data_IF_996178370492
#
_entry.id   IF_996178370492
#
_cell.length_a   1.000
_cell.length_b   1.000
_cell.length_c   1.000
_cell.angle_alpha   90.00
_cell.angle_beta   90.00
_cell.angle_gamma   90.00
#
_symmetry.space_group_name_H-M   'P 1'
#
loop_
_entity.id
_entity.type
_entity.pdbx_description
1 polymer ?
#
# COMPACT_ATOMS: atom_id res chain seq x y z
N UNK A 1 23.54 1.58 -2.48
CA UNK A 1 22.71 0.46 -2.43
C UNK A 1 20.85 0.67 -3.24
N UNK A 2 20.78 0.48 -4.40
CA UNK A 2 19.55 0.94 -4.99
C UNK A 2 18.24 1.47 -3.54
N UNK A 3 17.29 2.00 -3.90
CA UNK A 3 16.14 2.98 -3.45
C UNK A 3 15.47 1.45 -3.41
N UNK A 4 15.12 1.00 -4.37
CA UNK A 4 13.84 -0.32 -4.09
C UNK A 4 14.42 -1.36 -3.33
N UNK A 5 15.66 -2.14 -4.04
CA UNK A 5 16.62 -2.74 -2.44
C UNK A 5 16.31 -2.10 -1.42
N UNK A 6 16.03 -1.21 -1.01
CA UNK A 6 15.88 -0.97 0.41
C UNK A 6 14.47 -1.30 0.86
N UNK A 7 13.68 -0.66 -0.08
CA UNK A 7 12.03 -1.06 0.17
C UNK A 7 11.89 -2.26 0.16
N UNK A 8 12.33 -3.16 -0.47
CA UNK A 8 12.02 -4.44 -0.14
C UNK A 8 12.97 -5.28 1.09
N UNK A 9 13.97 -4.93 1.36
CA UNK A 9 14.73 -5.33 2.27
C UNK A 9 13.96 -4.91 3.54
N UNK A 10 13.91 -3.81 4.08
CA UNK A 10 12.58 -3.33 5.34
C UNK A 10 11.42 -4.05 5.52
N UNK A 11 10.42 -3.98 4.13
CA UNK A 11 9.37 -4.49 3.72
C UNK A 11 9.24 -5.54 4.33
N UNK A 12 10.32 -6.52 3.74
CA UNK A 12 10.61 -8.34 4.75
C UNK A 12 11.16 -8.15 5.89
N UNK A 13 11.58 -7.41 6.83
CA UNK A 13 12.26 -7.57 7.76
C UNK A 13 11.13 -7.16 8.62
N UNK A 14 10.49 -6.42 8.64
CA UNK A 14 9.43 -6.04 9.12
C UNK A 14 7.95 -6.70 9.16
N UNK A 15 8.14 -7.11 7.88
CA UNK A 15 6.70 -8.59 7.99
C UNK A 15 7.43 -10.05 8.61
N UNK A 16 8.38 -10.22 8.48
CA UNK A 16 9.25 -11.30 9.48
C UNK A 16 9.15 -10.77 11.03
N UNK A 17 8.81 -9.77 11.01
CA UNK A 17 8.66 -9.55 12.93
C UNK A 17 7.79 -9.30 13.42
N UNK A 18 6.64 -8.52 12.42
CA UNK A 18 5.40 -8.42 12.81
C UNK A 18 4.08 -9.04 12.16
N UNK A 19 4.40 -9.77 11.19
CA UNK A 19 3.70 -10.25 10.30
C UNK A 19 2.91 -9.40 9.27
N UNK A 20 2.33 -9.61 8.18
CA UNK A 20 1.81 -8.41 7.07
C UNK A 20 0.46 -7.19 8.24
N UNK A 21 1.19 -6.89 9.05
CA UNK A 21 0.03 -5.75 10.17
C UNK A 21 0.43 -4.47 9.95
N UNK A 22 0.16 -3.98 9.26
CA UNK A 22 0.79 -2.66 8.91
C UNK A 22 0.26 -1.73 9.55
N UNK A 23 -0.96 -1.89 10.37
CA UNK A 23 -1.43 -1.01 11.61
C UNK A 23 -1.07 -1.28 13.13
N UNK A 24 -0.46 -2.04 13.10
CA UNK A 24 0.54 -2.91 14.32
C UNK A 24 2.02 -2.28 14.49
N UNK A 25 2.25 -1.87 13.20
CA UNK A 25 3.90 -1.49 12.68
C UNK A 25 4.01 -0.04 12.99
N UNK A 26 2.35 0.28 12.49
CA UNK A 26 2.69 2.13 13.08
C UNK A 26 2.06 2.45 14.46
N UNK A 27 1.50 1.73 14.97
CA UNK A 27 0.86 1.99 16.29
C UNK A 27 2.35 1.82 17.14
N UNK A 28 3.21 0.59 17.05
CA UNK A 28 4.18 0.24 17.98
C UNK A 28 5.81 1.34 17.33
N UNK A 29 5.52 1.94 16.24
CA UNK A 29 6.45 3.13 15.99
C UNK A 29 6.23 4.56 16.06
N UNK A 30 4.58 4.47 17.30
CA UNK A 30 4.35 6.09 17.97
C UNK A 30 3.52 6.88 17.01
N UNK A 31 3.19 5.97 15.58
CA UNK A 31 2.12 6.87 14.89
C UNK A 31 0.65 6.79 15.37
N UNK A 32 -0.25 8.06 15.66
CA UNK A 32 -1.43 7.86 16.67
C UNK A 32 -2.33 7.69 15.19
N UNK A 33 -3.17 6.98 14.83
CA UNK A 33 -4.36 6.49 14.14
C UNK A 33 -5.73 6.85 14.81
N UNK A 34 -6.46 8.05 13.76
CA UNK A 34 -7.29 8.92 13.57
C UNK A 34 -8.45 8.17 12.96
N UNK A 35 -9.73 8.16 12.72
CA UNK A 35 -10.53 7.96 11.86
C UNK A 35 -11.19 8.82 11.30
N UNK A 36 -11.46 9.19 10.28
CA UNK A 36 -12.08 10.58 9.20
C UNK A 36 -13.04 10.70 9.91
N UNK A 37 -13.93 11.60 10.50
CA UNK A 37 -15.06 12.30 10.70
C UNK A 37 -16.06 12.91 9.76
N UNK A 38 -15.60 12.65 8.74
CA UNK A 38 -16.39 12.81 7.62
C UNK A 38 -16.48 11.96 6.29
N UNK A 39 -17.09 12.12 5.66
CA UNK A 39 -17.51 11.29 4.14
C UNK A 39 -16.54 11.78 3.51
N UNK A 40 -15.50 11.59 2.71
CA UNK A 40 -14.31 11.80 2.31
C UNK A 40 -13.91 11.02 0.78
N UNK A 41 -13.34 11.49 -0.20
CA UNK A 41 -12.94 10.49 -1.54
C UNK A 41 -11.68 9.89 -0.98
N UNK A 42 -10.83 10.17 0.53
CA UNK A 42 -9.74 10.19 0.94
C UNK A 42 -9.97 8.90 1.44
N UNK A 43 -8.57 8.27 1.23
CA UNK A 43 -9.07 6.85 2.10
C UNK A 43 -7.77 6.82 3.57
N UNK A 44 -6.58 7.29 3.19
CA UNK A 44 -5.78 7.84 4.14
C UNK A 44 -4.93 8.90 4.12
N UNK A 45 -4.77 9.65 5.47
CA UNK A 45 -3.34 11.30 4.84
C UNK A 45 -2.46 10.33 6.29
N UNK A 46 -1.34 10.47 5.50
CA UNK A 46 0.01 10.55 6.94
C UNK A 46 0.59 12.00 7.04
N UNK A 47 0.61 12.23 8.25
CA UNK A 47 1.20 14.08 8.47
C UNK A 47 1.76 13.92 9.86
N UNK A 48 2.79 14.94 9.90
CA UNK A 48 3.46 15.07 10.82
C UNK A 48 3.12 16.62 11.97
N UNK A 49 2.28 16.29 13.00
CA UNK A 49 2.29 17.68 13.57
C UNK A 49 3.47 17.74 14.72
N UNK A 50 3.87 18.69 15.23
CA UNK A 50 4.39 19.22 16.62
C UNK A 50 5.54 17.79 16.64
N UNK A 51 5.96 17.64 15.39
CA UNK A 51 6.96 16.15 15.85
C UNK A 51 6.19 14.75 15.66
N UNK A 52 4.96 14.72 16.05
CA UNK A 52 4.20 13.37 16.07
C UNK A 52 3.29 13.26 15.06
N UNK A 53 3.41 11.90 14.79
CA UNK A 53 3.19 11.38 13.52
C UNK A 53 1.52 10.84 13.87
N UNK A 54 0.70 11.13 12.55
CA UNK A 54 -0.31 10.55 12.32
C UNK A 54 -0.83 10.07 11.25
N UNK A 55 -1.67 9.27 11.34
CA UNK A 55 -2.59 8.57 9.93
C UNK A 55 -3.74 8.76 10.25
N UNK A 56 -4.40 9.46 9.67
CA UNK A 56 -6.31 9.52 9.29
C UNK A 56 -6.29 8.98 8.42
N UNK A 57 -7.64 8.00 8.48
CA UNK A 57 -7.86 7.23 7.90
C UNK A 57 -9.92 6.75 8.17
N UNK A 58 -10.08 6.65 6.71
CA UNK A 58 -11.28 6.14 6.56
C UNK A 58 -11.95 4.75 6.93
N UNK A 59 -12.78 5.22 8.49
CA UNK A 59 -13.41 3.59 8.74
C UNK A 59 -14.33 3.28 8.06
N UNK A 60 -14.71 3.77 7.23
CA UNK A 60 -16.11 3.25 6.90
C UNK A 60 -15.51 2.04 5.29
N UNK A 61 -14.57 2.18 4.78
CA UNK A 61 -14.18 1.42 4.38
C UNK A 61 -14.01 -0.14 4.55
N UNK A 62 -13.92 -1.38 3.72
CA UNK A 62 -13.48 -2.90 4.06
C UNK A 62 -11.98 -2.61 4.44
N UNK A 63 -12.21 -3.27 5.65
CA UNK A 63 -10.64 -4.30 6.28
C UNK A 63 -9.58 -4.63 5.38
N UNK A 64 -9.82 -5.36 3.97
CA UNK A 64 -8.74 -5.14 2.74
C UNK A 64 -8.16 -3.89 2.59
N UNK A 65 -9.20 -2.59 2.38
CA UNK A 65 -8.97 -1.90 1.96
C UNK A 65 -7.78 -0.65 3.16
N UNK A 66 -8.51 -0.95 4.11
CA UNK A 66 -7.77 -0.42 5.11
C UNK A 66 -5.89 -1.25 5.31
N UNK A 67 -6.51 -2.49 5.34
CA UNK A 67 -5.18 -2.98 5.68
C UNK A 67 -4.37 -2.26 4.64
N UNK A 68 -4.22 -1.68 3.22
CA UNK A 68 -3.61 -1.44 1.97
C UNK A 68 -3.40 -0.29 2.31
N UNK A 69 -4.58 1.15 2.69
CA UNK A 69 -3.91 2.39 3.42
C UNK A 69 -3.09 2.25 4.54
N UNK A 70 -3.33 1.72 5.39
CA UNK A 70 -2.10 1.41 6.73
C UNK A 70 -0.41 1.33 6.16
N UNK A 71 -0.93 -0.38 5.19
CA UNK A 71 0.73 -0.08 4.33
C UNK A 71 1.17 0.97 3.55
N UNK A 72 0.75 1.66 3.12
CA UNK A 72 0.78 2.60 1.84
C UNK A 72 1.45 4.01 3.24
N UNK A 73 0.58 4.26 4.13
CA UNK A 73 1.19 5.16 5.21
C UNK A 73 2.11 4.76 6.00
N UNK A 74 2.32 3.50 6.37
CA UNK A 74 3.54 2.65 6.36
C UNK A 74 4.84 3.44 5.53
N UNK A 75 4.91 3.41 4.68
CA UNK A 75 5.52 3.61 3.58
C UNK A 75 5.96 5.30 3.83
N UNK A 76 5.26 6.21 3.78
CA UNK A 76 4.95 7.39 4.31
C UNK A 76 5.80 7.84 5.58
N UNK A 77 5.72 7.54 6.37
CA UNK A 77 5.87 7.28 7.49
C UNK A 77 7.81 6.84 8.00
N UNK A 78 7.89 5.33 6.98
CA UNK A 78 9.54 5.12 6.91
C UNK A 78 10.57 6.55 6.25
N UNK A 79 10.04 6.59 4.76
CA UNK A 79 10.59 7.34 3.77
C UNK A 79 10.43 8.99 3.92
N UNK A 80 9.25 9.15 3.99
CA UNK A 80 8.79 10.46 3.72
C UNK A 80 8.22 11.89 4.67
N UNK A 81 9.28 10.88 6.01
CA UNK A 81 8.69 11.60 6.95
C UNK A 81 8.98 13.60 7.03
N UNK A 82 9.79 13.67 6.15
CA UNK A 82 10.75 14.85 6.37
C UNK A 82 9.73 15.89 5.67
N UNK A 83 8.49 15.27 4.51
CA UNK A 83 8.48 16.05 3.46
C UNK A 83 6.94 16.48 4.55
N UNK A 84 6.64 15.49 4.69
CA UNK A 84 5.08 15.67 5.74
C UNK A 84 5.07 16.06 6.83
N UNK A 85 6.16 16.62 7.45
CA UNK A 85 6.34 17.86 8.84
C UNK A 85 6.63 19.46 7.94
N UNK A 86 7.22 19.53 6.34
CA UNK A 86 7.41 20.69 5.93
C UNK A 86 5.65 21.29 4.78
N UNK A 87 5.32 19.89 4.05
CA UNK A 87 4.54 20.58 3.54
C UNK A 87 2.91 20.65 4.52
N UNK A 88 1.85 21.33 4.08
CA UNK A 88 1.17 22.15 4.78
C UNK A 88 0.21 20.62 5.24
N UNK A 89 -0.38 20.05 3.84
CA UNK A 89 -1.07 18.73 3.80
C UNK A 89 -0.69 17.84 2.38
N UNK A 90 -0.67 16.30 2.88
CA UNK A 90 -0.62 15.12 1.78
C UNK A 90 -1.58 14.33 2.28
N UNK A 91 -2.66 14.34 1.31
CA UNK A 91 -4.01 13.97 0.79
C UNK A 91 -3.95 12.64 -0.35
N UNK A 92 -4.63 11.66 0.36
CA UNK A 92 -4.69 10.78 -0.86
C UNK A 92 -5.49 9.84 -1.43
N UNK A 93 -5.66 9.63 -1.97
CA UNK A 93 -6.82 8.77 -2.68
C UNK A 93 -6.14 7.55 -3.03
N UNK A 94 -6.02 6.00 -2.39
CA UNK A 94 -5.78 4.64 -2.71
C UNK A 94 -5.21 4.98 -4.08
N UNK A 95 -3.86 4.81 -4.83
CA UNK A 95 -3.24 4.47 -5.56
C UNK A 95 -3.37 5.84 -7.27
N UNK A 96 -3.32 7.50 -6.54
CA UNK A 96 -2.79 8.32 -7.82
C UNK A 96 -1.36 8.42 -7.33
N UNK A 97 -1.04 7.91 -8.84
CA UNK A 97 0.39 7.59 -9.78
C UNK A 97 1.11 8.55 -10.26
N UNK A 98 1.21 10.05 -8.76
CA UNK A 98 1.84 11.33 -9.41
C UNK A 98 3.07 11.48 -8.04
N UNK A 99 4.17 11.46 -8.83
CA UNK A 99 5.58 11.36 -7.43
C UNK A 99 6.01 10.55 -7.26
N UNK A 100 7.13 10.53 -7.22
CA UNK A 100 8.35 9.41 -6.67
C UNK A 100 8.14 8.77 -5.49
N UNK A 101 7.72 9.46 -3.91
CA UNK A 101 7.45 9.43 -3.16
C UNK A 101 5.86 8.16 -3.34
N UNK A 102 4.71 8.73 -3.69
CA UNK A 102 3.77 7.68 -3.58
C UNK A 102 4.08 6.29 -4.61
N UNK A 103 5.22 6.11 -5.39
CA UNK A 103 5.64 5.05 -5.73
C UNK A 103 6.34 4.29 -5.08
N UNK A 104 7.55 4.87 -4.07
CA UNK A 104 8.18 4.30 -3.43
C UNK A 104 7.31 3.51 -1.84
N UNK A 105 6.11 4.16 -1.45
CA UNK A 105 5.28 4.10 -0.31
C UNK A 105 4.14 2.63 -1.00
N UNK A 106 3.76 2.67 -2.73
CA UNK A 106 3.11 1.74 -2.76
C UNK A 106 4.22 0.51 -3.12
N UNK A 107 5.25 0.67 -4.15
CA UNK A 107 6.43 -0.61 -4.19
C UNK A 107 6.56 -1.18 -2.17
N UNK A 108 6.80 -0.18 -1.20
CA UNK A 108 7.22 -0.65 -0.07
C UNK A 108 5.53 -1.75 0.42
N UNK A 109 4.52 -1.19 0.17
CA UNK A 109 3.36 -1.92 0.85
C UNK A 109 3.07 -3.09 -0.37
N UNK A 110 3.47 -3.04 -1.43
CA UNK A 110 3.61 -4.29 -2.15
C UNK A 110 4.58 -5.71 -1.90
N UNK A 111 5.67 -5.30 -1.10
CA UNK A 111 6.62 -6.05 -0.55
C UNK A 111 5.97 -6.26 0.94
N UNK A 112 5.52 -5.50 2.31
CA UNK A 112 5.21 -5.93 3.03
C UNK A 112 3.65 -6.95 3.03
N UNK A 113 2.74 -6.56 2.65
CA UNK A 113 1.18 -7.41 1.91
C UNK A 113 1.60 -8.26 1.66
N UNK A 114 2.16 -8.92 0.48
CA UNK A 114 2.15 -9.84 -0.40
C UNK A 114 3.59 -10.36 -0.25
N UNK A 115 3.40 -12.19 -0.55
CA UNK A 115 4.27 -13.04 -0.03
C UNK A 115 5.20 -13.44 -1.42
N UNK A 116 6.65 -13.24 -1.64
CA UNK A 116 7.07 -13.12 -3.05
C UNK A 116 6.66 -15.06 -3.46
N UNK A 117 6.49 -15.96 -2.44
CA UNK A 117 6.46 -17.32 -2.90
C UNK A 117 4.91 -17.82 -3.30
N UNK A 118 4.07 -17.27 -2.67
CA UNK A 118 2.65 -17.07 -2.92
C UNK A 118 2.55 -16.24 -4.59
N UNK A 119 3.06 -15.41 -4.59
CA UNK A 119 2.28 -14.13 -5.96
C UNK A 119 3.54 -15.37 -6.91
N UNK A 120 4.53 -15.46 -6.85
CA UNK A 120 5.50 -16.47 -7.86
C UNK A 120 4.38 -17.38 -8.34
N UNK A 121 4.02 -18.53 -7.16
CA UNK A 121 3.12 -19.92 -7.64
C UNK A 121 1.97 -19.36 -7.99
N UNK A 122 1.17 -18.36 -7.58
CA UNK A 122 -0.17 -17.67 -8.51
C UNK A 122 -0.03 -17.69 -9.98
N UNK A 123 1.09 -16.75 -10.44
CA UNK A 123 2.03 -16.45 -11.93
C UNK A 123 2.68 -17.42 -12.54
N UNK A 124 3.18 -18.57 -11.79
CA UNK A 124 3.70 -19.84 -12.43
C UNK A 124 2.41 -21.00 -12.92
N UNK A 125 1.40 -20.70 -12.33
CA UNK A 125 0.10 -21.45 -12.66
C UNK A 125 -0.85 -20.66 -13.54
N UNK A 126 -0.33 -19.64 -14.42
CA UNK A 126 -0.86 -19.06 -15.57
C UNK A 126 -2.37 -18.27 -14.58
N UNK A 127 -2.27 -17.93 -13.34
CA UNK A 127 -3.60 -16.76 -12.76
C UNK A 127 -3.26 -15.07 -13.52
N UNK A 128 -4.91 -14.89 -13.57
CA UNK A 128 -4.55 -13.60 -14.33
C UNK A 128 -3.99 -12.71 -12.52
N UNK A 129 -3.75 -11.43 -13.01
CA UNK A 129 -3.83 -10.58 -12.24
C UNK A 129 -4.52 -10.20 -11.11
N UNK A 130 -5.90 -10.10 -11.58
CA UNK A 130 -7.50 -10.03 -11.13
C UNK A 130 -7.42 -11.17 -9.69
N UNK A 131 -7.65 -12.42 -10.76
CA UNK A 131 -7.58 -13.58 -9.32
C UNK A 131 -6.34 -13.22 -8.50
N UNK A 132 -5.10 -13.35 -8.83
CA UNK A 132 -4.35 -12.95 -7.71
C UNK A 132 -4.56 -12.24 -6.97
N UNK A 133 -4.98 -10.92 -7.06
CA UNK A 133 -5.31 -9.49 -6.06
C UNK A 133 -6.67 -10.46 -5.23
N UNK A 134 -7.34 -10.45 -5.63
CA UNK A 134 -8.77 -11.35 -5.08
C UNK A 134 -8.25 -12.22 -4.10
N UNK A 135 -7.03 -13.26 -4.56
CA UNK A 135 -6.87 -14.32 -3.17
C UNK A 135 -5.73 -13.81 -2.34
N UNK A 136 -5.52 -12.66 -2.84
CA UNK A 136 -4.50 -11.95 -1.81
C UNK A 136 -5.04 -11.12 -1.16
N UNK A 137 -6.59 -10.28 -1.29
CA UNK A 137 -7.03 -9.47 -0.74
C UNK A 137 -6.61 -8.52 -0.72
N UNK A 138 -6.34 -8.10 -2.05
CA UNK A 138 -5.56 -6.81 -2.26
C UNK A 138 -5.99 -6.12 -3.39
N UNK A 139 -6.44 -4.64 -4.13
CA UNK A 139 -6.71 -4.71 -4.99
C UNK A 139 -5.52 -4.71 -6.27
N UNK A 140 -5.85 -4.60 -7.69
CA UNK A 140 -4.92 -5.23 -8.59
C UNK A 140 -4.12 -4.61 -8.97
N UNK A 141 -4.07 -3.17 -8.63
CA UNK A 141 -3.12 -2.45 -8.42
C UNK A 141 -1.53 -2.49 -7.72
N UNK A 142 -1.48 -3.06 -6.69
CA UNK A 142 -0.73 -3.23 -5.58
C UNK A 142 -0.45 -4.42 -6.15
N UNK A 143 -0.42 -5.65 -6.96
CA UNK A 143 -1.10 -6.68 -7.53
C UNK A 143 0.39 -6.65 -8.85
N UNK A 144 0.05 -5.43 -9.41
CA UNK A 144 1.06 -5.40 -10.15
C UNK A 144 2.27 -4.43 -10.03
N UNK A 145 2.28 -3.63 -8.89
CA UNK A 145 3.58 -3.31 -8.18
C UNK A 145 4.49 -4.40 -7.72
N UNK A 146 3.76 -5.33 -7.16
CA UNK A 146 4.56 -6.51 -6.84
C UNK A 146 5.41 -7.59 -7.97
N UNK A 147 4.59 -7.31 -9.23
CA UNK A 147 5.19 -8.35 -10.04
C UNK A 147 6.22 -7.37 -11.03
N UNK A 148 5.69 -6.54 -11.23
CA UNK A 148 6.65 -5.29 -11.21
C UNK A 148 8.14 -5.59 -10.76
N UNK A 149 8.19 -5.44 -9.60
CA UNK A 149 9.15 -5.40 -8.55
C UNK A 149 10.02 -6.72 -8.78
N UNK A 150 9.41 -7.95 -8.75
CA UNK A 150 9.80 -8.98 -8.95
C UNK A 150 10.23 -9.12 -9.99
N UNK A 151 10.05 -8.92 -11.39
CA UNK A 151 10.59 -8.77 -12.97
C UNK A 151 11.90 -8.30 -12.53
N UNK A 152 11.85 -6.63 -11.60
CA UNK A 152 13.12 -6.42 -11.71
C UNK A 152 14.39 -7.28 -10.77
N UNK A 153 13.63 -7.82 -9.47
CA UNK A 153 14.06 -8.34 -9.06
C UNK A 153 14.86 -9.88 -9.39
N UNK A 154 14.88 -10.17 -10.68
CA UNK A 154 15.23 -11.60 -11.78
C UNK A 154 14.12 -12.34 -11.90
N UNK A 155 12.76 -12.68 -11.24
CA UNK A 155 11.79 -13.51 -11.18
C UNK A 155 11.66 -14.09 -12.13
N UNK A 156 11.52 -15.54 -13.18
CA UNK A 156 10.93 -15.78 -14.54
C UNK A 156 9.76 -15.65 -14.00
N UNK A 157 9.17 -14.41 -14.64
CA UNK A 157 7.68 -14.47 -14.41
C UNK A 157 6.73 -14.09 -16.08
N UNK A 158 5.47 -15.28 -16.33
CA UNK A 158 5.41 -15.23 -17.34
C UNK A 158 4.24 -13.83 -17.85
N UNK A 159 4.80 -13.08 -17.45
CA UNK A 159 3.87 -11.44 -17.81
C UNK A 159 4.64 -11.13 -19.15
N UNK A 160 4.37 -10.28 -19.63
CA UNK A 160 5.16 -9.46 -20.69
C UNK A 160 4.64 -8.09 -21.11
N UNK A 161 3.76 -7.94 -20.03
CA UNK A 161 2.87 -6.52 -20.38
C UNK A 161 2.93 -5.75 -19.29
N UNK A 162 4.02 -4.51 -19.29
CA UNK A 162 4.01 -3.42 -17.93
C UNK A 162 2.53 -2.75 -18.54
N UNK A 163 1.91 -3.55 -17.22
CA UNK A 163 -0.03 -2.62 -16.78
C UNK A 163 -0.27 -0.93 -17.59
N UNK A 164 -1.19 -0.60 -17.74
CA UNK A 164 -1.15 0.68 -18.09
C UNK A 164 -1.35 1.11 -17.19
N UNK A 165 -1.05 2.28 -16.61
CA UNK A 165 -1.16 3.25 -15.76
C UNK A 165 -2.47 3.69 -15.74
N UNK A 166 -3.12 3.68 -16.46
CA UNK A 166 -4.44 4.66 -16.73
C UNK A 166 -5.76 3.68 -16.04
N UNK A 167 -5.43 2.32 -15.58
CA UNK A 167 -6.56 1.86 -14.77
C UNK A 167 -6.73 2.18 -13.46
N UNK A 168 -6.01 3.12 -12.70
CA UNK A 168 -5.91 3.06 -11.54
C UNK A 168 -6.56 4.41 -10.65
N UNK A 169 -6.88 5.33 -11.58
CA UNK A 169 -7.99 6.53 -10.63
C UNK A 169 -9.44 6.01 -10.10
N UNK A 170 -9.49 5.09 -10.23
CA UNK A 170 -11.20 4.70 -9.63
C UNK A 170 -11.54 4.25 -8.43
N UNK A 171 -10.29 3.96 -7.32
CA UNK A 171 -10.70 3.71 -5.82
C UNK A 171 -11.24 5.06 -5.35
N UNK A 172 -12.28 5.22 -5.32
CA UNK A 172 -13.18 6.17 -4.44
C UNK A 172 -13.85 6.28 -2.72
N UNK A 173 -12.88 6.31 -1.41
CA UNK A 173 -13.64 5.95 -0.33
C UNK A 173 -15.00 6.33 0.10
N UNK A 174 -15.87 6.80 -1.33
CA UNK A 174 -17.29 7.13 -1.25
C UNK A 174 -18.08 5.65 -2.39
N UNK A 175 -17.46 4.84 -2.39
CA UNK A 175 -18.14 3.87 -3.85
C UNK A 175 -18.68 2.96 -2.06
N UNK A 176 -19.56 2.18 -2.61
CA UNK A 176 -20.36 1.70 -2.04
C UNK A 176 -20.33 0.01 -2.24
N UNK A 177 -19.47 -0.03 -3.26
CA UNK A 177 -18.51 -1.37 -3.01
C UNK A 177 -17.19 -1.42 -2.17
N UNK A 178 -16.86 -0.31 -1.93
CA UNK A 178 -15.52 -0.30 -0.89
C UNK A 178 -15.87 -0.11 0.60
N UNK A 179 -17.75 -0.05 0.94
CA UNK A 179 -18.00 -0.21 2.35
C UNK A 179 -18.22 -1.34 2.74
N UNK A 180 -17.52 -1.13 4.29
CA UNK A 180 -17.55 -2.62 5.83
C UNK A 180 -18.60 -2.85 5.31
N UNK A 181 -18.49 -4.35 4.77
CA UNK A 181 -20.01 -5.12 5.18
C UNK A 181 -20.17 -5.40 6.60
N UNK A 182 -21.56 -4.56 7.17
CA UNK A 182 -21.60 -5.88 8.44
C UNK A 182 -21.87 -6.97 8.86
N UNK A 183 -21.10 -8.05 8.92
CA UNK A 183 -21.56 -9.37 9.24
C UNK A 183 -21.96 -9.50 10.76
#
# INVERSE_FOLDING_TARGET
>A
MSMYRRLYEDATALRARYGADPRRILEERGVTLLPMRTSTKVLGMYKVILRNAFVFYNDAVDESILRMVFAHELGHHLYHRDYAARAELVEYTLFHLTGEMELEANIFSAHLLLEDEKVYEMAKRGYSYGDMARACFVDVNLMIFKLNEMQRMGYDLPFDEIADAGFFSKIDGRDAQNARTDI
#
